data_IF_360153619930
#
_entry.id   IF_360153619930
#
_cell.length_a   1.000
_cell.length_b   1.000
_cell.length_c   1.000
_cell.angle_alpha   90.00
_cell.angle_beta   90.00
_cell.angle_gamma   90.00
#
_symmetry.space_group_name_H-M   'P 1'
#
loop_
_entity.id
_entity.type
_entity.pdbx_description
1 polymer ?
#
# COMPACT_ATOMS: atom_id res chain seq x y z
N UNK A 1 23.52 6.94 -16.18
CA UNK A 1 23.90 7.90 -17.40
C UNK A 1 24.42 7.19 -18.56
N UNK A 2 24.00 7.80 -19.52
CA UNK A 2 24.63 6.83 -20.93
C UNK A 2 26.04 7.02 -20.78
N UNK A 3 27.05 6.43 -21.81
CA UNK A 3 28.19 6.79 -21.96
C UNK A 3 28.36 8.26 -22.59
N UNK A 4 27.60 8.34 -23.50
CA UNK A 4 27.79 10.45 -24.42
C UNK A 4 27.59 11.20 -23.53
N UNK A 5 26.61 11.22 -22.87
CA UNK A 5 26.72 11.52 -21.70
C UNK A 5 27.48 12.42 -20.68
N UNK A 6 28.07 10.97 -20.19
CA UNK A 6 29.21 10.95 -19.57
C UNK A 6 30.42 11.78 -20.27
N UNK A 7 30.49 11.78 -21.27
CA UNK A 7 31.44 11.67 -22.53
C UNK A 7 31.35 13.65 -22.77
N UNK A 8 30.42 14.24 -22.34
CA UNK A 8 29.78 15.42 -22.84
C UNK A 8 29.27 15.73 -24.04
N UNK A 9 29.09 14.51 -24.92
CA UNK A 9 28.49 14.47 -26.26
C UNK A 9 27.07 15.21 -25.97
N UNK A 10 26.58 15.27 -28.07
CA UNK A 10 25.12 15.62 -27.90
C UNK A 10 24.52 14.46 -27.52
N UNK A 11 23.66 14.72 -26.91
CA UNK A 11 22.70 13.20 -26.43
C UNK A 11 20.91 13.92 -26.65
N UNK A 12 20.56 12.52 -27.60
CA UNK A 12 18.86 12.71 -27.19
C UNK A 12 18.23 11.56 -27.16
N UNK A 13 17.05 11.06 -27.35
CA UNK A 13 16.63 9.86 -27.43
C UNK A 13 16.97 8.44 -26.90
N UNK A 14 18.49 8.26 -27.72
CA UNK A 14 19.05 6.84 -27.30
C UNK A 14 19.89 7.19 -25.91
N UNK A 15 19.89 8.32 -25.20
CA UNK A 15 19.74 7.69 -23.97
C UNK A 15 19.73 7.34 -22.77
N UNK A 16 17.83 7.27 -23.27
CA UNK A 16 16.80 6.94 -22.56
C UNK A 16 17.04 5.46 -22.47
N UNK A 17 17.41 4.84 -24.51
CA UNK A 17 17.20 3.82 -24.18
C UNK A 17 18.56 2.30 -23.50
N UNK A 18 19.77 3.39 -23.91
CA UNK A 18 20.81 2.97 -22.17
C UNK A 18 19.68 2.93 -21.31
N UNK A 19 19.62 4.08 -20.71
CA UNK A 19 18.87 3.70 -19.60
C UNK A 19 18.18 2.51 -18.83
N UNK A 20 17.11 2.31 -20.03
CA UNK A 20 16.00 1.35 -20.27
C UNK A 20 16.96 0.00 -20.34
N UNK A 21 17.80 -0.23 -20.94
CA UNK A 21 18.86 -1.35 -20.58
C UNK A 21 19.35 -1.97 -19.51
N UNK A 22 19.26 -0.77 -18.82
CA UNK A 22 20.56 -0.72 -17.48
C UNK A 22 19.66 -1.29 -16.48
N UNK A 23 18.23 -0.72 -16.55
CA UNK A 23 17.14 -0.68 -15.48
C UNK A 23 16.62 -2.05 -15.85
N UNK A 24 16.57 -2.82 -17.00
CA UNK A 24 15.82 -4.25 -17.59
C UNK A 24 16.87 -5.13 -16.92
N UNK A 25 18.42 -4.91 -16.59
CA UNK A 25 19.16 -5.41 -16.48
C UNK A 25 19.15 -6.06 -15.41
N UNK A 26 19.36 -4.51 -13.88
CA UNK A 26 19.00 -5.00 -12.90
C UNK A 26 17.88 -5.29 -12.20
N UNK A 27 16.88 -5.00 -13.05
CA UNK A 27 15.30 -5.89 -12.46
C UNK A 27 15.48 -7.23 -12.66
N UNK A 28 16.15 -7.71 -13.77
CA UNK A 28 16.22 -9.28 -14.28
C UNK A 28 16.87 -9.88 -12.94
N UNK A 29 18.72 -9.07 -12.60
CA UNK A 29 19.41 -9.79 -12.10
C UNK A 29 19.70 -9.64 -10.56
N UNK A 30 18.71 -8.45 -9.71
CA UNK A 30 18.55 -7.89 -8.63
C UNK A 30 19.54 -7.22 -7.94
N UNK A 31 20.24 -6.75 -8.93
CA UNK A 31 22.09 -5.84 -8.58
C UNK A 31 22.19 -5.65 -10.09
N UNK A 32 22.44 -3.97 -9.32
CA UNK A 32 23.28 -2.94 -10.51
C UNK A 32 24.53 -3.75 -10.93
N UNK A 33 24.20 -3.56 -12.57
CA UNK A 33 25.53 -4.27 -12.99
C UNK A 33 26.98 -3.61 -12.68
N UNK A 34 26.62 -2.48 -12.41
CA UNK A 34 28.01 -1.70 -11.86
C UNK A 34 28.75 -1.60 -10.73
N UNK A 35 29.95 -1.33 -9.80
CA UNK A 35 29.78 -1.38 -8.71
C UNK A 35 30.14 0.26 -8.22
N UNK A 36 29.02 0.50 -7.61
CA UNK A 36 29.09 2.15 -6.90
C UNK A 36 29.73 2.09 -5.69
N UNK A 37 30.60 1.11 -5.11
CA UNK A 37 31.23 1.23 -3.83
C UNK A 37 32.74 2.12 -4.42
N UNK A 38 33.28 2.04 -5.04
CA UNK A 38 34.33 3.06 -5.57
C UNK A 38 34.31 4.43 -5.71
N UNK A 39 32.99 4.94 -5.29
CA UNK A 39 32.46 6.41 -5.60
C UNK A 39 32.14 6.74 -6.80
N UNK A 40 31.98 8.02 -7.44
CA UNK A 40 31.03 8.44 -8.66
C UNK A 40 31.77 8.51 -10.13
N UNK A 41 32.91 8.88 -9.76
CA UNK A 41 34.21 8.52 -10.85
C UNK A 41 34.02 7.33 -11.23
N UNK A 42 34.79 6.13 -10.41
CA UNK A 42 34.93 4.89 -10.66
C UNK A 42 33.52 4.38 -11.16
N UNK A 43 32.54 4.79 -10.69
CA UNK A 43 31.15 4.45 -11.74
C UNK A 43 31.25 4.71 -13.48
N UNK A 44 31.53 6.09 -13.31
CA UNK A 44 31.37 6.75 -15.08
C UNK A 44 32.54 5.92 -15.55
N UNK A 45 33.82 5.93 -15.14
CA UNK A 45 35.01 4.95 -15.90
C UNK A 45 34.14 3.62 -16.73
N UNK A 46 33.31 3.08 -15.34
CA UNK A 46 33.09 1.65 -15.63
C UNK A 46 32.01 1.66 -16.87
N UNK A 47 31.21 2.59 -16.68
CA UNK A 47 30.57 2.91 -17.82
C UNK A 47 31.04 3.66 -19.48
N UNK A 48 31.95 4.01 -19.25
CA UNK A 48 32.53 4.45 -20.28
C UNK A 48 33.58 2.96 -20.95
N UNK A 49 34.15 2.45 -20.22
CA UNK A 49 35.36 2.07 -20.28
C UNK A 49 35.26 0.15 -20.65
N UNK A 50 35.00 -0.48 -19.85
CA UNK A 50 33.99 -1.46 -19.75
C UNK A 50 33.35 -1.97 -20.55
N UNK A 51 33.49 -3.74 -21.17
CA UNK A 51 31.95 -3.77 -21.74
C UNK A 51 30.91 -3.72 -21.58
N UNK A 52 30.28 -3.60 -21.86
CA UNK A 52 29.06 -3.39 -21.47
C UNK A 52 28.24 -4.66 -21.23
N UNK A 53 27.50 -4.57 -19.94
CA UNK A 53 27.31 -5.62 -19.13
C UNK A 53 26.40 -6.52 -20.08
N UNK A 54 25.94 -7.78 -19.90
CA UNK A 54 25.21 -8.81 -20.75
C UNK A 54 24.53 -9.76 -19.39
N UNK A 55 23.53 -10.24 -19.68
CA UNK A 55 22.65 -10.83 -18.80
C UNK A 55 23.12 -12.39 -19.43
N UNK A 56 23.38 -13.22 -17.81
CA UNK A 56 23.72 -14.78 -18.18
C UNK A 56 23.24 -15.73 -18.71
N UNK A 57 23.55 -16.50 -19.92
CA UNK A 57 23.20 -16.87 -20.92
C UNK A 57 22.22 -18.35 -20.37
N UNK A 58 22.41 -18.89 -19.47
CA UNK A 58 21.88 -19.58 -19.00
C UNK A 58 20.79 -19.96 -17.95
N UNK A 59 20.22 -18.29 -17.87
CA UNK A 59 19.66 -18.06 -17.03
C UNK A 59 18.47 -17.24 -17.43
N UNK A 60 18.25 -16.16 -18.78
CA UNK A 60 17.01 -15.57 -19.33
C UNK A 60 17.33 -16.25 -21.09
N UNK A 61 16.11 -16.28 -21.21
CA UNK A 61 15.89 -16.02 -22.42
C UNK A 61 16.57 -15.43 -23.64
N UNK A 62 16.89 -16.05 -24.98
CA UNK A 62 17.58 -15.53 -25.74
C UNK A 62 17.28 -13.86 -26.36
N UNK A 63 15.84 -14.04 -26.57
CA UNK A 63 14.94 -12.71 -27.09
C UNK A 63 14.95 -11.71 -26.25
N UNK A 64 14.90 -12.42 -24.83
CA UNK A 64 15.08 -11.12 -23.50
C UNK A 64 16.92 -10.34 -23.51
N UNK A 65 17.71 -11.17 -23.48
CA UNK A 65 19.11 -11.13 -23.84
C UNK A 65 19.67 -10.27 -24.90
N UNK A 66 18.77 -10.67 -25.91
CA UNK A 66 19.08 -9.86 -27.34
C UNK A 66 18.55 -8.65 -27.22
N UNK A 67 17.03 -8.46 -26.65
CA UNK A 67 16.34 -6.68 -26.23
C UNK A 67 17.49 -5.98 -25.48
N UNK A 68 17.95 -6.16 -24.28
CA UNK A 68 18.68 -5.80 -23.04
C UNK A 68 20.36 -5.19 -23.93
N UNK A 69 20.82 -6.19 -24.68
CA UNK A 69 21.99 -6.22 -25.51
C UNK A 69 21.97 -5.05 -26.39
N UNK A 70 20.91 -4.94 -26.89
CA UNK A 70 20.45 -4.12 -28.29
C UNK A 70 20.30 -2.23 -27.82
N UNK A 71 19.82 -2.21 -26.37
CA UNK A 71 19.54 -1.30 -25.53
C UNK A 71 21.44 -1.09 -25.01
N UNK A 72 22.06 -1.48 -24.59
CA UNK A 72 23.27 -1.70 -24.34
C UNK A 72 24.81 -1.53 -24.92
N UNK A 73 24.22 -0.82 -26.47
CA UNK A 73 25.42 -0.39 -27.17
C UNK A 73 25.85 1.19 -27.35
N UNK A 74 27.18 0.63 -26.74
CA UNK A 74 27.66 2.09 -26.36
C UNK A 74 27.78 3.06 -27.34
N UNK A 75 27.84 2.93 -28.80
CA UNK A 75 27.46 3.77 -29.48
C UNK A 75 25.98 4.31 -29.59
N UNK A 76 25.81 5.61 -29.77
CA UNK A 76 24.37 6.20 -29.55
C UNK A 76 23.53 6.32 -30.99
N UNK A 77 24.50 5.77 -31.87
CA UNK A 77 23.53 5.25 -33.37
C UNK A 77 23.84 4.55 -33.58
N UNK A 78 24.18 3.10 -32.77
CA UNK A 78 24.25 1.87 -32.66
C UNK A 78 23.00 1.35 -32.20
N UNK A 79 22.10 1.88 -30.85
CA UNK A 79 20.72 1.93 -30.48
C UNK A 79 19.76 2.45 -31.06
N UNK A 80 19.44 1.39 -30.89
CA UNK A 80 17.06 1.20 -32.14
C UNK A 80 16.22 2.37 -31.30
N UNK A 81 16.06 2.93 -32.04
CA UNK A 81 14.91 3.84 -31.69
C UNK A 81 13.95 2.83 -30.60
N UNK A 82 13.12 3.58 -30.14
CA UNK A 82 11.97 3.11 -29.42
C UNK A 82 10.78 2.69 -30.14
N UNK A 83 10.48 3.07 -31.53
CA UNK A 83 9.63 2.18 -32.40
C UNK A 83 10.43 1.27 -32.64
N UNK A 84 11.69 1.06 -33.23
CA UNK A 84 12.40 -0.06 -33.72
C UNK A 84 12.40 -1.11 -32.51
N UNK A 85 12.79 -0.75 -31.20
CA UNK A 85 12.31 -1.89 -30.10
C UNK A 85 10.96 -2.85 -29.91
N UNK A 86 9.83 -1.79 -30.32
CA UNK A 86 8.71 -2.15 -29.96
C UNK A 86 8.54 -3.36 -30.95
N UNK A 87 9.09 -3.35 -32.12
CA UNK A 87 8.67 -4.61 -33.26
C UNK A 87 10.28 -5.80 -32.45
N UNK A 88 11.04 -5.59 -31.48
CA UNK A 88 11.92 -6.46 -31.61
C UNK A 88 10.91 -8.00 -31.04
N UNK A 89 11.38 -9.21 -31.15
CA UNK A 89 10.82 -10.16 -30.60
C UNK A 89 10.33 -10.48 -29.33
N UNK A 90 11.62 -9.72 -28.42
CA UNK A 90 11.05 -10.15 -26.62
C UNK A 90 9.49 -9.09 -26.68
N UNK A 91 9.10 -8.19 -27.03
CA UNK A 91 8.21 -7.46 -26.58
C UNK A 91 7.00 -8.02 -27.54
N UNK A 92 7.15 -8.64 -29.28
CA UNK A 92 5.98 -9.00 -29.99
C UNK A 92 5.75 -10.62 -29.16
N UNK A 93 6.52 -11.00 -28.64
CA UNK A 93 6.39 -12.50 -27.78
C UNK A 93 5.22 -12.11 -26.87
N UNK A 94 5.42 -10.95 -26.00
CA UNK A 94 4.14 -10.71 -24.51
C UNK A 94 3.28 -9.98 -24.87
N UNK A 95 3.15 -9.23 -26.69
CA UNK A 95 1.70 -8.39 -27.05
C UNK A 95 0.47 -8.77 -26.70
N UNK A 96 0.31 -10.76 -27.02
CA UNK A 96 -0.92 -10.93 -26.92
C UNK A 96 -0.88 -12.41 -25.51
N UNK A 97 0.19 -12.31 -24.51
CA UNK A 97 0.38 -13.63 -23.87
C UNK A 97 -0.49 -12.58 -22.59
N UNK A 98 -1.17 -13.55 -21.98
CA UNK A 98 -2.02 -13.24 -20.42
C UNK A 98 -1.11 -13.38 -19.67
N UNK A 99 -0.41 -12.31 -18.92
CA UNK A 99 0.51 -12.39 -17.77
C UNK A 99 -0.19 -12.21 -16.81
N UNK A 100 -0.73 -12.97 -15.07
CA UNK A 100 -1.42 -12.55 -14.24
C UNK A 100 -0.48 -11.63 -13.30
N UNK A 101 -0.01 -10.28 -13.34
CA UNK A 101 0.94 -9.40 -12.71
C UNK A 101 0.11 -9.24 -11.35
N UNK A 102 -0.97 -9.20 -11.39
CA UNK A 102 -1.49 -8.73 -10.19
C UNK A 102 -1.30 -10.34 -9.18
N UNK A 103 -1.36 -11.72 -10.12
CA UNK A 103 -1.22 -12.95 -8.93
C UNK A 103 0.28 -12.74 -8.34
N UNK A 104 1.22 -12.10 -9.13
CA UNK A 104 2.55 -12.35 -9.45
C UNK A 104 3.03 -11.52 -8.32
N UNK A 105 2.27 -10.01 -8.38
CA UNK A 105 2.73 -8.90 -7.15
C UNK A 105 2.06 -9.93 -6.13
N UNK A 106 0.53 -10.31 -5.43
CA UNK A 106 0.62 -10.19 -4.52
C UNK A 106 1.11 -11.91 -4.21
N UNK A 107 1.59 -12.69 -4.72
CA UNK A 107 2.89 -13.44 -4.18
C UNK A 107 4.34 -12.68 -3.83
N UNK A 108 4.67 -11.49 -3.85
CA UNK A 108 5.99 -11.18 -3.83
C UNK A 108 5.54 -10.28 -2.73
N UNK A 109 4.67 -9.99 -2.44
CA UNK A 109 4.11 -9.05 -1.42
C UNK A 109 4.19 -9.96 0.06
N UNK A 110 5.09 -9.00 1.42
CA UNK A 110 5.11 -9.64 2.31
C UNK A 110 4.00 -10.00 3.02
N UNK A 111 3.20 -10.72 3.54
CA UNK A 111 2.00 -10.71 4.52
C UNK A 111 1.85 -9.61 5.68
N UNK A 112 3.00 -9.39 6.00
CA UNK A 112 3.46 -8.30 6.95
C UNK A 112 2.83 -6.84 6.60
N UNK A 113 3.10 -6.27 5.17
CA UNK A 113 2.95 -5.49 4.47
C UNK A 113 1.01 -5.04 4.16
N UNK A 114 0.89 -6.14 4.02
CA UNK A 114 -0.48 -6.57 4.08
C UNK A 114 -1.57 -6.35 5.59
N UNK A 115 -0.63 -6.71 6.19
CA UNK A 115 -1.37 -6.54 7.46
C UNK A 115 -1.34 -4.99 7.86
N UNK A 116 -0.19 -4.31 7.76
CA UNK A 116 0.42 -2.76 7.85
C UNK A 116 -1.12 -1.91 6.81
N UNK A 117 -0.83 -1.93 6.10
CA UNK A 117 -1.72 -1.36 4.90
C UNK A 117 -3.12 -1.42 5.65
N UNK A 118 -3.64 -2.89 5.80
CA UNK A 118 -5.58 -3.40 6.73
C UNK A 118 -5.27 -2.31 8.20
N UNK A 119 -4.34 -2.66 8.86
CA UNK A 119 -3.57 -1.60 10.20
C UNK A 119 -4.06 0.03 9.86
N UNK A 120 -2.90 0.08 8.95
CA UNK A 120 -3.49 1.62 8.54
C UNK A 120 -4.93 2.34 8.22
N UNK A 121 -5.17 1.49 7.17
CA UNK A 121 -6.87 1.54 6.63
C UNK A 121 -7.91 1.64 7.52
N UNK A 122 -7.64 0.82 8.74
CA UNK A 122 -8.68 0.42 10.18
C UNK A 122 -8.38 1.95 10.80
N UNK A 123 -7.05 2.32 10.79
CA UNK A 123 -6.82 3.21 12.09
C UNK A 123 -7.43 4.69 11.66
N UNK A 124 -7.28 4.71 10.21
CA UNK A 124 -8.11 5.69 9.44
C UNK A 124 -9.34 5.72 9.76
N UNK A 125 -10.23 4.65 9.16
CA UNK A 125 -11.15 4.53 8.98
C UNK A 125 -11.78 5.03 11.27
N UNK A 126 -11.01 4.01 12.18
CA UNK A 126 -11.78 4.46 13.35
C UNK A 126 -11.64 5.86 14.17
N UNK A 127 -10.57 6.76 13.60
CA UNK A 127 -9.83 8.15 13.61
C UNK A 127 -11.51 9.29 12.89
N UNK A 128 -11.61 8.70 11.79
CA UNK A 128 -12.79 9.54 11.03
C UNK A 128 -13.53 9.27 11.67
N UNK A 129 -13.95 8.19 12.20
CA UNK A 129 -15.47 7.65 13.16
C UNK A 129 -15.56 8.58 14.37
N UNK A 130 -14.49 8.73 14.97
CA UNK A 130 -14.44 9.36 16.62
C UNK A 130 -13.97 10.33 16.64
N UNK A 131 -12.69 11.21 16.04
CA UNK A 131 -11.69 12.10 16.13
C UNK A 131 -11.52 13.21 15.04
N UNK A 132 -11.88 12.57 13.68
CA UNK A 132 -11.75 12.87 12.42
C UNK A 132 -13.01 14.45 12.20
N UNK A 133 -11.88 15.46 12.11
CA UNK A 133 -12.48 16.60 11.34
C UNK A 133 -13.38 16.33 9.89
N UNK A 134 -14.52 17.06 9.91
CA UNK A 134 -15.91 17.15 9.42
C UNK A 134 -14.97 16.90 7.47
N UNK A 135 -14.07 17.58 7.13
CA UNK A 135 -13.66 17.88 6.14
C UNK A 135 -12.68 16.59 5.29
N UNK A 136 -13.01 15.76 6.34
CA UNK A 136 -12.24 14.56 5.80
C UNK A 136 -12.79 13.26 5.74
N UNK A 137 -14.33 13.67 6.62
CA UNK A 137 -15.47 12.83 6.60
C UNK A 137 -16.30 12.23 5.20
N UNK A 138 -15.94 12.83 4.03
CA UNK A 138 -16.22 11.78 2.81
C UNK A 138 -15.68 11.29 2.91
N UNK A 139 -14.33 10.94 3.10
CA UNK A 139 -13.74 9.93 2.71
C UNK A 139 -13.91 8.47 3.14
N UNK A 140 -14.76 8.60 4.10
CA UNK A 140 -15.55 7.11 4.80
C UNK A 140 -16.15 6.33 3.88
N UNK A 141 -16.64 7.32 2.95
CA UNK A 141 -17.40 6.51 1.54
C UNK A 141 -16.27 5.47 0.95
N UNK A 142 -15.37 5.61 0.80
CA UNK A 142 -14.16 5.41 -0.19
C UNK A 142 -13.63 3.90 0.61
N UNK A 143 -13.99 3.95 1.69
CA UNK A 143 -13.86 2.47 2.11
C UNK A 143 -14.91 0.95 1.68
N UNK A 144 -15.78 1.42 1.44
CA UNK A 144 -16.99 0.87 0.92
C UNK A 144 -17.47 0.88 -0.51
N UNK A 145 -18.24 -0.32 -1.02
CA UNK A 145 -18.40 -0.34 -2.46
C UNK A 145 -19.76 -0.44 -2.86
N UNK A 146 -20.81 -0.44 -3.62
CA UNK A 146 -21.63 -1.06 -3.61
C UNK A 146 -22.48 -1.96 -3.45
N UNK A 147 -21.69 -3.26 -3.18
CA UNK A 147 -21.33 -4.91 -3.04
C UNK A 147 -21.14 -4.75 -1.56
N UNK A 148 -20.98 -3.88 -0.67
CA UNK A 148 -20.56 -4.00 0.49
C UNK A 148 -21.69 -3.75 1.20
N UNK A 149 -21.78 -4.40 2.74
CA UNK A 149 -22.56 -4.58 3.63
C UNK A 149 -22.63 -4.09 5.36
N UNK A 150 -23.24 -3.06 5.74
CA UNK A 150 -22.98 -2.70 7.30
C UNK A 150 -24.47 -3.67 7.66
N UNK A 151 -24.13 -4.16 8.58
CA UNK A 151 -25.27 -4.80 9.90
C UNK A 151 -24.86 -3.92 11.03
N UNK A 152 -26.04 -3.08 12.06
CA UNK A 152 -26.36 -2.55 12.67
C UNK A 152 -27.59 -2.67 13.39
N UNK A 153 -27.45 -3.06 14.74
CA UNK A 153 -28.59 -3.53 14.94
C UNK A 153 -29.16 -4.62 14.58
N UNK A 154 -30.87 -4.80 14.19
CA UNK A 154 -31.59 -5.26 12.85
C UNK A 154 -31.29 -5.32 11.86
N UNK A 155 -30.80 -4.24 11.49
CA UNK A 155 -30.80 -3.72 10.08
C UNK A 155 -29.43 -4.17 8.95
N UNK A 156 -29.83 -4.31 8.04
CA UNK A 156 -28.80 -4.78 7.06
C UNK A 156 -28.87 -4.21 6.00
N UNK A 157 -27.69 -2.89 5.97
CA UNK A 157 -27.55 -1.77 4.83
C UNK A 157 -26.76 -2.25 3.78
N UNK A 158 -27.08 -1.98 2.67
CA UNK A 158 -26.15 -2.16 1.48
C UNK A 158 -25.70 -1.07 0.82
N UNK A 159 -24.18 -1.22 0.08
CA UNK A 159 -24.27 0.07 -0.86
C UNK A 159 -23.34 1.37 0.34
N UNK A 160 -22.53 1.78 -0.67
CA UNK A 160 -21.59 2.48 -0.01
C UNK A 160 -22.61 4.37 0.65
N UNK A 161 -23.64 4.32 -0.21
CA UNK A 161 -24.03 5.78 -0.08
C UNK A 161 -24.72 5.51 1.54
N UNK A 162 -25.10 4.36 1.19
CA UNK A 162 -26.62 3.97 2.41
C UNK A 162 -25.71 3.72 3.52
N UNK A 163 -24.05 2.84 3.50
CA UNK A 163 -23.74 2.97 4.43
C UNK A 163 -23.27 4.37 5.30
N UNK A 164 -22.61 4.97 4.02
CA UNK A 164 -22.08 6.20 4.82
C UNK A 164 -22.69 7.33 5.32
N UNK A 165 -24.42 7.43 5.17
CA UNK A 165 -25.31 7.64 5.65
C UNK A 165 -25.76 7.40 7.04
N UNK A 166 -25.68 5.98 7.15
CA UNK A 166 -25.84 5.21 8.84
C UNK A 166 -24.57 5.58 9.03
N UNK A 167 -23.62 5.68 9.08
CA UNK A 167 -22.27 6.19 9.80
C UNK A 167 -22.11 7.57 9.86
N UNK A 168 -22.97 8.13 9.15
CA UNK A 168 -22.67 9.60 9.68
C UNK A 168 -23.74 9.89 10.86
N UNK A 169 -24.92 9.11 11.02
CA UNK A 169 -25.94 9.25 11.58
C UNK A 169 -24.97 8.72 12.81
N UNK A 170 -24.59 7.56 13.02
CA UNK A 170 -23.62 7.04 14.32
C UNK A 170 -22.24 8.25 14.60
N UNK A 171 -22.17 8.53 14.09
CA UNK A 171 -20.77 9.33 14.03
C UNK A 171 -21.39 11.00 14.72
N UNK A 172 -22.85 11.58 14.55
CA UNK A 172 -22.97 12.52 15.19
C UNK A 172 -23.46 12.12 16.60
N UNK A 173 -24.30 10.60 16.71
CA UNK A 173 -24.15 10.10 18.07
C UNK A 173 -23.18 10.07 18.92
N UNK A 174 -22.44 9.96 18.11
CA UNK A 174 -21.14 9.55 19.39
C UNK A 174 -20.36 11.11 20.02
N UNK A 175 -20.26 11.78 18.51
CA UNK A 175 -19.66 13.04 19.26
C UNK A 175 -20.38 13.52 20.75
N UNK A 176 -21.95 13.53 20.84
CA UNK A 176 -22.63 14.29 21.79
C UNK A 176 -22.74 15.69 21.46
N UNK A 177 -23.58 16.22 22.69
CA UNK A 177 -23.52 17.64 22.85
C UNK A 177 -22.95 18.26 23.19
N UNK A 178 -21.59 18.09 23.92
CA UNK A 178 -21.33 18.87 25.21
C UNK A 178 -19.84 17.71 24.75
N UNK A 179 -18.66 18.84 24.87
CA UNK A 179 -17.55 18.09 25.22
C UNK A 179 -16.83 17.39 26.18
N UNK A 180 -17.60 17.06 27.25
CA UNK A 180 -16.95 16.60 28.65
C UNK A 180 -17.13 15.08 28.28
N UNK A 181 -18.99 14.76 27.77
CA UNK A 181 -19.37 13.96 27.51
C UNK A 181 -19.07 12.88 26.08
N UNK A 182 -18.14 13.33 25.71
CA UNK A 182 -17.78 12.26 24.49
C UNK A 182 -17.14 11.16 25.13
N UNK A 183 -17.32 9.99 23.79
CA UNK A 183 -17.79 8.84 24.30
C UNK A 183 -16.62 8.45 23.85
N UNK A 184 -15.49 8.05 24.59
CA UNK A 184 -14.20 6.91 24.26
C UNK A 184 -14.31 5.30 23.66
N UNK A 185 -14.01 5.29 22.61
CA UNK A 185 -13.50 4.35 22.14
C UNK A 185 -12.31 3.23 22.40
N UNK A 186 -12.59 2.34 23.54
CA UNK A 186 -11.17 1.42 23.75
C UNK A 186 -11.41 0.05 23.33
N UNK A 187 -10.57 -0.02 22.38
CA UNK A 187 -10.48 -1.54 21.81
C UNK A 187 -9.97 -2.37 22.21
N UNK A 188 -10.19 -3.49 23.10
CA UNK A 188 -9.31 -4.49 24.19
C UNK A 188 -8.97 -5.76 23.55
N UNK A 189 -9.51 -6.07 22.81
CA UNK A 189 -9.08 -7.56 21.66
C UNK A 189 -9.24 -7.46 20.33
N UNK A 190 -8.00 -7.14 20.06
CA UNK A 190 -8.22 -7.56 17.94
C UNK A 190 -7.84 -8.77 17.84
N UNK A 191 -8.37 -9.83 16.99
CA UNK A 191 -8.35 -10.26 16.11
C UNK A 191 -8.14 -10.61 14.81
N UNK A 192 -7.41 -10.98 13.90
CA UNK A 192 -7.20 -11.14 12.54
C UNK A 192 -6.59 -12.79 12.47
N UNK A 193 -7.14 -12.99 10.97
CA UNK A 193 -7.20 -14.20 10.53
C UNK A 193 -7.77 -14.25 8.89
N UNK A 194 -6.92 -14.83 7.70
CA UNK A 194 -7.40 -14.94 5.92
C UNK A 194 -8.79 -15.36 6.34
N UNK A 195 -9.52 -14.92 5.53
CA UNK A 195 -10.45 -15.15 5.03
C UNK A 195 -10.94 -15.16 3.43
N UNK A 196 -11.95 -16.43 3.30
CA UNK A 196 -11.26 -16.94 1.76
C UNK A 196 -9.89 -16.98 1.35
N UNK A 197 -9.77 -16.79 -0.22
CA UNK A 197 -8.31 -16.64 -0.66
C UNK A 197 -7.81 -15.82 -0.59
N UNK A 198 -8.92 -14.50 -0.87
CA UNK A 198 -7.93 -13.27 -0.73
C UNK A 198 -8.41 -11.97 0.38
N UNK A 199 -9.36 -12.57 1.03
CA UNK A 199 -9.79 -10.93 2.46
C UNK A 199 -8.92 -11.82 3.69
N UNK A 200 -9.16 -10.87 4.92
CA UNK A 200 -9.20 -10.48 6.03
C UNK A 200 -10.25 -10.39 6.49
N UNK A 201 -10.42 -11.41 8.03
CA UNK A 201 -11.25 -11.17 8.92
C UNK A 201 -10.55 -10.38 9.88
N UNK A 202 -11.22 -9.26 10.29
CA UNK A 202 -11.06 -8.90 11.65
C UNK A 202 -11.99 -8.24 12.84
N UNK A 203 -11.79 -8.97 13.80
CA UNK A 203 -12.77 -8.85 15.14
C UNK A 203 -12.21 -7.99 16.07
N UNK A 204 -12.80 -6.87 16.09
CA UNK A 204 -12.30 -5.74 17.06
C UNK A 204 -13.26 -6.11 18.44
N UNK A 205 -13.18 -5.77 19.89
CA UNK A 205 -14.02 -5.64 20.87
C UNK A 205 -13.08 -4.92 22.14
N UNK A 206 -14.40 -4.48 22.78
CA UNK A 206 -13.78 -3.19 24.12
C UNK A 206 -15.16 -2.69 24.40
N UNK A 207 -14.71 -2.03 24.81
CA UNK A 207 -15.55 -0.33 25.70
C UNK A 207 -15.71 0.65 24.85
N UNK A 208 -16.86 1.49 25.79
CA UNK A 208 -17.11 2.61 25.40
C UNK A 208 -17.05 2.89 27.02
N UNK A 209 -16.23 4.63 27.49
CA UNK A 209 -15.61 5.06 28.34
C UNK A 209 -16.30 6.58 28.28
N UNK A 210 -16.64 7.31 29.04
CA UNK A 210 -16.82 9.21 29.21
C UNK A 210 -15.26 9.32 29.54
N UNK A 211 -14.93 10.29 28.78
CA UNK A 211 -13.77 10.87 28.98
C UNK A 211 -13.53 12.39 28.43
N UNK A 212 -12.25 12.86 28.41
CA UNK A 212 -12.15 14.35 28.37
C UNK A 212 -11.13 13.98 27.11
N UNK A 213 -10.20 12.62 26.85
CA UNK A 213 -8.90 12.67 26.09
C UNK A 213 -8.66 11.65 25.88
N UNK A 214 -8.53 10.98 24.73
CA UNK A 214 -7.89 9.55 24.75
C UNK A 214 -6.49 9.46 24.96
N UNK A 215 -5.76 8.67 25.90
CA UNK A 215 -4.36 8.88 25.68
C UNK A 215 -4.09 7.68 25.73
N UNK A 216 -3.71 6.95 24.67
CA UNK A 216 -3.31 5.92 24.51
C UNK A 216 -2.50 4.97 25.46
N UNK A 217 -3.11 4.62 26.43
CA UNK A 217 -2.61 3.78 27.34
C UNK A 217 -3.06 2.80 27.35
N UNK A 218 -2.32 1.60 26.94
CA UNK A 218 -1.65 0.17 27.25
C UNK A 218 -0.18 -0.09 27.28
N UNK A 219 -0.34 -0.85 28.25
CA UNK A 219 1.36 -1.76 28.40
C UNK A 219 1.93 -1.93 27.37
N UNK A 220 1.37 -2.12 26.14
CA UNK A 220 2.25 -2.44 24.81
C UNK A 220 2.64 -1.28 23.82
N UNK A 221 2.44 -0.46 23.85
CA UNK A 221 2.85 1.01 22.89
C UNK A 221 2.57 2.83 23.06
N UNK A 222 4.13 2.47 24.04
CA UNK A 222 4.70 3.46 24.21
C UNK A 222 5.06 4.79 23.17
N UNK A 223 5.05 5.91 22.43
CA UNK A 223 4.84 7.02 21.64
C UNK A 223 5.86 7.07 22.36
N UNK A 224 7.11 7.73 22.17
CA UNK A 224 8.60 8.31 22.71
C UNK A 224 8.18 9.70 22.40
N UNK A 225 8.12 10.44 23.36
CA UNK A 225 8.16 11.97 23.29
C UNK A 225 7.43 12.79 24.01
N UNK A 226 6.00 11.56 24.14
CA UNK A 226 4.71 11.49 25.52
C UNK A 226 5.61 12.20 26.33
N UNK A 227 5.14 12.78 27.89
CA UNK A 227 5.14 13.09 28.90
C UNK A 227 4.34 11.87 29.65
N UNK A 228 5.21 11.41 30.84
CA UNK A 228 5.05 10.31 31.49
C UNK A 228 3.81 10.93 32.24
N UNK A 229 2.60 11.09 31.89
CA UNK A 229 1.24 11.09 32.53
C UNK A 229 0.86 9.49 32.71
N UNK A 230 1.52 9.58 34.29
CA UNK A 230 0.75 8.53 35.18
C UNK A 230 -1.50 9.03 35.41
N UNK A 231 -1.60 7.91 34.94
CA UNK A 231 -3.27 7.70 34.90
C UNK A 231 -4.01 8.56 35.67
N UNK A 232 -4.05 10.05 35.32
CA UNK A 232 -4.82 11.06 36.11
C UNK A 232 -6.74 10.44 35.82
N UNK A 233 -6.87 9.43 36.85
CA UNK A 233 -8.27 9.08 37.28
C UNK A 233 -9.26 9.85 36.18
N UNK A 234 -9.18 9.15 35.15
CA UNK A 234 -10.74 10.02 34.22
C UNK A 234 -11.33 8.44 34.70
N UNK A 235 -12.64 9.35 35.30
CA UNK A 235 -13.88 8.75 35.83
C UNK A 235 -14.03 7.86 34.40
N UNK A 236 -13.74 6.84 34.20
CA UNK A 236 -14.17 5.71 33.28
C UNK A 236 -15.19 5.67 33.16
N UNK A 237 -16.59 5.91 32.91
CA UNK A 237 -17.96 5.77 33.19
C UNK A 237 -17.26 4.49 32.08
N UNK A 238 -17.71 3.41 32.63
CA UNK A 238 -18.01 2.27 31.64
C UNK A 238 -19.95 2.69 30.85
N UNK A 239 -20.24 2.78 29.49
CA UNK A 239 -21.04 3.21 28.63
C UNK A 239 -21.68 1.76 28.20
N UNK A 240 -21.08 0.88 28.36
CA UNK A 240 -21.33 -0.90 27.57
C UNK A 240 -19.82 -1.13 27.10
N UNK A 241 -20.49 -2.21 26.23
CA UNK A 241 -19.55 -2.62 25.16
C UNK A 241 -19.46 -2.85 23.76
N UNK A 242 -18.93 -3.30 22.68
CA UNK A 242 -19.23 -3.68 21.48
C UNK A 242 -18.09 -5.23 21.11
N UNK A 243 -19.07 -5.27 20.10
CA UNK A 243 -17.80 -6.59 19.13
C UNK A 243 -18.48 -5.87 17.74
N UNK A 244 -16.65 -5.82 17.09
CA UNK A 244 -17.17 -4.93 15.76
C UNK A 244 -16.20 -6.14 14.70
N UNK A 245 -16.90 -6.82 13.90
CA UNK A 245 -16.50 -7.82 13.03
C UNK A 245 -16.20 -7.21 11.15
N UNK A 246 -14.91 -6.60 10.64
CA UNK A 246 -14.92 -6.18 9.50
C UNK A 246 -14.46 -7.34 8.29
N UNK A 247 -14.76 -7.89 7.22
CA UNK A 247 -14.77 -8.84 6.07
C UNK A 247 -13.90 -8.12 5.49
N UNK A 248 -12.76 -7.93 4.77
CA UNK A 248 -12.07 -6.70 4.05
C UNK A 248 -11.18 -7.56 3.03
N UNK A 249 -11.65 -7.12 1.88
CA UNK A 249 -11.71 -7.65 0.55
C UNK A 249 -10.30 -6.65 -0.26
N UNK A 250 -9.22 -6.82 -1.12
CA UNK A 250 -8.62 -6.53 -1.80
C UNK A 250 -9.13 -5.45 -2.92
N UNK A 251 -8.93 -4.29 -3.53
CA UNK A 251 -9.66 -3.94 -4.66
C UNK A 251 -8.69 -4.06 -5.85
N UNK A 252 -9.15 -3.33 -6.82
CA UNK A 252 -8.60 -3.63 -7.99
C UNK A 252 -6.90 -2.60 -8.14
N UNK A 253 -6.77 -2.07 -7.28
CA UNK A 253 -5.06 -1.61 -7.29
C UNK A 253 -4.30 -2.34 -5.84
N UNK A 254 -3.54 -2.69 -6.44
CA UNK A 254 -2.62 -2.95 -5.25
C UNK A 254 -2.54 -2.11 -3.86
N UNK A 255 -2.02 -2.70 -2.75
CA UNK A 255 -2.00 -1.94 -1.48
C UNK A 255 -3.97 -1.15 -1.08
N UNK A 256 -4.84 -0.92 -2.04
CA UNK A 256 -6.25 -0.93 -1.82
C UNK A 256 -6.98 -2.01 -1.12
N UNK A 257 -7.48 -1.77 0.21
CA UNK A 257 -8.86 -2.49 0.19
C UNK A 257 -9.80 -1.61 0.31
N UNK A 258 -11.17 -2.35 0.71
CA UNK A 258 -12.41 -1.97 0.67
C UNK A 258 -13.16 -3.18 1.93
N UNK A 259 -14.19 -2.48 2.69
CA UNK A 259 -14.62 -3.67 3.67
C UNK A 259 -15.93 -3.88 3.06
N UNK A 260 -15.91 -5.19 2.74
CA UNK A 260 -17.14 -6.02 2.19
C UNK A 260 -18.28 -6.51 2.94
N UNK A 261 -17.89 -6.06 4.39
CA UNK A 261 -19.06 -6.44 5.47
C UNK A 261 -18.27 -5.71 6.45
N UNK A 262 -18.96 -4.77 7.38
CA UNK A 262 -18.91 -4.73 8.62
C UNK A 262 -20.49 -4.86 9.74
N UNK A 263 -20.02 -5.60 10.54
CA UNK A 263 -21.36 -5.82 11.92
C UNK A 263 -20.47 -5.37 12.87
N UNK A 264 -21.70 -4.59 13.22
CA UNK A 264 -21.60 -3.80 14.88
C UNK A 264 -22.50 -3.95 15.88
N UNK A 265 -22.32 -4.85 16.91
CA UNK A 265 -22.97 -5.49 18.06
C UNK A 265 -23.16 -4.34 19.04
N UNK A 266 -23.85 -3.51 19.65
CA UNK A 266 -23.22 -2.90 21.25
C UNK A 266 -23.84 -3.70 22.15
N UNK A 267 -23.38 -3.74 23.33
CA UNK A 267 -24.07 -4.56 24.42
C UNK A 267 -24.30 -3.56 25.75
N UNK A 268 -25.22 -3.32 26.42
CA UNK A 268 -25.29 -2.49 27.86
C UNK A 268 -24.78 -3.07 28.78
#
# INVERSE_FOLDING_TARGET
>A
MSPERINNECYSYPADIWSLGLSLLECATGEFPYNASKGPVNLMLQVMCDPSPTLPEDQFSPEFRGFVDSCLQKEADSRPTAEQLLSHSFIRKYETTEIDLAGFVQNVFDPTERLKDLADMLTIHYYMMFDGPDRTWPHMKTFYRENSALIFGNQMIIGAEDIFTTLSNIRQMLIGENIDDRLVHVVENLQCCAYAERGVMIRASGSFVIGTHFIPTGEGVQVEGLPHHTSADLQKIPMGTFNEHFIIEPGEQLGCYYILKQELFLQE
#
